data_IF_474078852953
#
_entry.id   IF_474078852953
#
_cell.length_a   1.000
_cell.length_b   1.000
_cell.length_c   1.000
_cell.angle_alpha   90.00
_cell.angle_beta   90.00
_cell.angle_gamma   90.00
#
_symmetry.space_group_name_H-M   'P 1'
#
loop_
_entity.id
_entity.type
_entity.pdbx_description
1 polymer ?
#
# COMPACT_ATOMS: atom_id res chain seq x y z
N UNK A 1 -17.86 -12.28 -14.22
CA UNK A 1 -16.36 -12.53 -14.01
C UNK A 1 -16.40 -12.95 -12.91
N UNK A 2 -15.50 -13.70 -12.51
CA UNK A 2 -15.63 -14.60 -11.18
C UNK A 2 -15.19 -13.27 -10.02
N UNK A 3 -15.32 -12.76 -8.47
CA UNK A 3 -14.86 -12.03 -8.03
C UNK A 3 -13.60 -12.23 -7.56
N UNK A 4 -12.42 -11.70 -7.59
CA UNK A 4 -11.43 -11.40 -7.10
C UNK A 4 -11.21 -12.23 -5.31
N UNK A 5 -10.07 -13.36 -5.47
CA UNK A 5 -10.26 -13.78 -4.16
C UNK A 5 -8.95 -13.11 -3.42
N UNK A 6 -8.99 -12.80 -1.91
CA UNK A 6 -8.07 -12.15 -1.35
C UNK A 6 -7.79 -13.10 -0.57
N UNK A 7 -5.86 -12.82 -0.51
CA UNK A 7 -5.33 -14.25 0.40
C UNK A 7 -3.84 -13.71 0.49
N UNK A 8 -3.28 -14.57 1.46
CA UNK A 8 -1.56 -13.96 1.12
C UNK A 8 -1.07 -14.16 0.52
N UNK A 9 0.10 -13.40 -0.12
CA UNK A 9 0.87 -13.65 -1.36
C UNK A 9 1.98 -14.21 -1.16
N UNK A 10 1.90 -15.30 -1.94
CA UNK A 10 2.98 -16.58 -2.39
C UNK A 10 4.21 -15.71 -3.25
N UNK A 11 5.32 -16.65 -3.18
CA UNK A 11 6.64 -16.00 -3.70
C UNK A 11 6.36 -16.20 -5.29
N UNK A 12 5.44 -16.66 -5.78
CA UNK A 12 5.07 -17.28 -7.34
C UNK A 12 4.43 -15.69 -7.43
N UNK A 13 3.53 -14.88 -6.77
CA UNK A 13 3.19 -13.75 -7.22
C UNK A 13 4.13 -12.17 -6.92
N UNK A 14 5.23 -12.45 -6.81
CA UNK A 14 6.15 -11.66 -6.45
C UNK A 14 6.07 -10.80 -7.75
N UNK A 15 6.28 -11.35 -9.08
CA UNK A 15 6.33 -10.72 -10.16
C UNK A 15 5.40 -9.75 -10.94
N UNK A 16 4.23 -10.36 -10.40
CA UNK A 16 2.89 -9.32 -10.64
C UNK A 16 2.71 -8.85 -9.67
N UNK A 17 3.12 -8.85 -8.83
CA UNK A 17 3.01 -7.33 -7.71
C UNK A 17 4.27 -6.01 -8.02
N UNK A 18 5.66 -6.78 -8.53
CA UNK A 18 6.60 -5.61 -9.07
C UNK A 18 5.67 -5.27 -9.75
N UNK A 19 5.23 -6.01 -11.08
CA UNK A 19 4.58 -5.60 -12.60
C UNK A 19 3.89 -4.09 -11.92
N UNK A 20 2.92 -4.67 -10.99
CA UNK A 20 1.82 -3.39 -10.63
C UNK A 20 2.68 -2.26 -10.25
N UNK A 21 3.50 -1.92 -9.11
CA UNK A 21 4.27 -1.14 -8.42
C UNK A 21 4.91 -0.13 -9.86
N UNK A 22 6.17 -1.03 -10.36
CA UNK A 22 6.42 -0.39 -11.75
C UNK A 22 5.16 0.46 -12.62
N UNK A 23 3.83 -0.14 -12.68
CA UNK A 23 2.95 0.16 -13.54
C UNK A 23 2.84 1.99 -12.95
N UNK A 24 2.59 2.27 -11.51
CA UNK A 24 2.33 3.41 -11.13
C UNK A 24 3.25 4.33 -11.24
N UNK A 25 4.47 4.15 -11.83
CA UNK A 25 5.93 4.83 -11.22
C UNK A 25 6.15 6.08 -12.78
N UNK A 26 5.25 5.42 -13.89
CA UNK A 26 5.13 6.23 -14.91
C UNK A 26 4.47 8.30 -14.28
N UNK A 27 3.31 7.41 -13.35
CA UNK A 27 1.84 8.53 -12.87
C UNK A 27 2.80 9.74 -12.16
N UNK A 28 3.87 9.48 -11.57
CA UNK A 28 4.68 10.27 -10.75
C UNK A 28 3.56 10.61 -9.68
N UNK A 29 2.71 9.92 -9.11
CA UNK A 29 1.00 9.95 -7.72
C UNK A 29 1.68 9.03 -7.06
N UNK A 30 2.12 7.77 -7.18
CA UNK A 30 1.67 7.15 -6.11
C UNK A 30 2.80 6.52 -5.40
N UNK A 31 4.46 6.72 -6.21
CA UNK A 31 5.51 5.89 -5.32
C UNK A 31 6.56 7.21 -5.40
N UNK A 32 8.08 6.73 -4.59
CA UNK A 32 9.14 8.00 -4.82
C UNK A 32 9.97 7.59 -5.84
N UNK A 33 9.63 6.13 -6.20
CA UNK A 33 10.29 5.73 -7.14
C UNK A 33 10.43 6.37 -8.62
N UNK A 34 11.13 6.60 -9.26
CA UNK A 34 11.51 7.06 -10.54
C UNK A 34 11.85 6.32 -11.54
N UNK A 35 12.36 5.30 -11.05
CA UNK A 35 12.75 4.02 -12.27
C UNK A 35 11.82 2.99 -12.01
N UNK A 36 11.71 1.84 -12.56
CA UNK A 36 11.27 0.77 -12.31
C UNK A 36 12.56 -0.42 -11.48
N UNK A 37 11.74 -0.91 -10.78
CA UNK A 37 12.79 -1.65 -10.11
C UNK A 37 12.54 -3.15 -10.08
N UNK A 38 13.76 -4.08 -9.84
CA UNK A 38 13.50 -4.94 -10.41
C UNK A 38 13.39 -6.52 -9.33
N UNK A 39 12.71 -7.30 -9.82
CA UNK A 39 11.93 -8.54 -8.64
C UNK A 39 12.73 -8.83 -8.20
N UNK A 40 14.26 -9.50 -8.06
CA UNK A 40 15.28 -9.85 -7.14
C UNK A 40 15.69 -8.83 -6.06
N UNK A 41 15.75 -7.29 -6.52
CA UNK A 41 15.73 -6.29 -5.02
C UNK A 41 14.64 -6.19 -4.78
N UNK A 42 13.62 -6.68 -5.06
CA UNK A 42 12.36 -6.68 -4.05
C UNK A 42 11.68 -8.12 -3.36
N UNK A 43 12.68 -8.92 -3.41
CA UNK A 43 12.52 -10.46 -2.46
C UNK A 43 12.94 -10.48 -0.95
N UNK A 44 13.95 -9.18 -0.57
CA UNK A 44 13.97 -9.05 0.69
C UNK A 44 12.65 -8.18 1.41
N UNK A 45 12.39 -7.46 0.57
CA UNK A 45 10.91 -6.87 1.02
C UNK A 45 9.50 -7.63 1.46
N UNK A 46 9.83 -8.22 0.11
CA UNK A 46 8.94 -9.56 0.23
C UNK A 46 9.10 -10.40 1.49
N UNK A 47 10.02 -10.38 2.07
CA UNK A 47 10.51 -11.48 2.67
C UNK A 47 9.89 -10.81 4.64
N UNK A 48 10.25 -10.17 4.34
CA UNK A 48 10.01 -9.04 5.91
C UNK A 48 8.56 -9.39 5.92
N UNK A 49 7.52 -9.95 5.58
CA UNK A 49 5.85 -10.24 5.26
C UNK A 49 5.91 -11.16 6.36
N UNK A 50 4.64 -11.30 6.63
CA UNK A 50 4.04 -12.51 7.68
C UNK A 50 2.61 -12.28 7.49
N UNK A 51 1.86 -13.94 7.87
CA UNK A 51 0.39 -13.80 7.99
C UNK A 51 0.33 -13.26 9.45
N UNK A 52 0.89 -13.33 10.68
CA UNK A 52 0.41 -13.08 11.16
C UNK A 52 0.69 -11.07 12.07
N UNK A 53 1.17 -10.39 11.58
CA UNK A 53 1.56 -9.29 11.98
C UNK A 53 1.70 -8.59 10.74
N UNK A 54 2.36 -8.72 9.99
CA UNK A 54 2.89 -7.59 8.86
C UNK A 54 2.14 -8.60 7.50
N UNK A 55 1.23 -8.51 6.92
CA UNK A 55 0.49 -9.49 5.63
C UNK A 55 0.90 -8.70 4.44
N UNK A 56 1.32 -9.52 4.15
CA UNK A 56 1.68 -8.84 2.16
C UNK A 56 0.06 -9.78 1.44
N UNK A 57 -0.91 -8.97 1.12
CA UNK A 57 -2.11 -9.69 0.71
C UNK A 57 -2.43 -9.28 -1.01
N UNK A 58 -2.64 -10.31 -2.07
CA UNK A 58 -3.14 -10.11 -3.18
C UNK A 58 -4.76 -10.12 -3.56
N UNK A 59 -4.80 -9.42 -4.14
CA UNK A 59 -6.56 -10.04 -4.82
C UNK A 59 -5.77 -11.20 -6.15
N UNK A 60 -6.50 -11.88 -6.17
CA UNK A 60 -6.06 -13.13 -7.59
C UNK A 60 -7.83 -13.44 -8.22
N UNK A 61 -7.35 -13.25 -8.97
CA UNK A 61 -8.64 -13.80 -10.10
C UNK A 61 -8.22 -14.45 -10.93
N UNK A 62 -8.53 -16.25 -10.39
CA UNK A 62 -7.59 -17.06 -11.12
C UNK A 62 -6.08 -16.79 -11.02
N UNK A 63 -5.04 -16.98 -11.98
CA UNK A 63 -3.91 -17.09 -11.73
C UNK A 63 -3.51 -15.14 -11.81
N UNK A 64 -4.48 -14.10 -12.49
CA UNK A 64 -4.03 -13.18 -12.39
C UNK A 64 -4.38 -12.54 -11.25
N UNK A 65 -3.26 -11.42 -10.42
CA UNK A 65 -2.81 -10.96 -9.72
C UNK A 65 -4.08 -9.50 -10.12
N UNK A 66 -4.77 -8.80 -9.74
CA UNK A 66 -5.19 -7.75 -10.05
C UNK A 66 -5.06 -6.29 -9.18
N UNK A 67 -4.71 -6.54 -7.61
CA UNK A 67 -4.19 -5.53 -6.84
C UNK A 67 -3.66 -6.24 -5.82
N UNK A 68 -2.93 -5.40 -4.58
CA UNK A 68 -1.90 -5.73 -3.27
C UNK A 68 -2.03 -4.84 -2.82
N UNK A 69 -1.70 -5.38 -1.26
CA UNK A 69 -1.64 -4.46 -0.21
C UNK A 69 -1.19 -5.17 0.75
N UNK A 70 0.58 -3.91 1.49
CA UNK A 70 1.07 -4.40 2.26
C UNK A 70 1.15 -3.29 3.27
N UNK A 71 1.07 -4.44 4.78
CA UNK A 71 1.70 -3.99 5.93
C UNK A 71 3.23 -3.89 6.33
N UNK A 72 3.12 -2.41 6.43
CA UNK A 72 5.08 -2.36 6.68
C UNK A 72 5.35 -1.53 8.07
N UNK A 73 6.37 -2.18 9.14
CA UNK A 73 6.63 -1.61 10.14
C UNK A 73 6.86 -0.06 9.97
N UNK A 74 6.44 0.65 10.74
CA UNK A 74 6.74 2.01 11.16
C UNK A 74 7.90 2.38 11.81
N UNK A 75 9.13 2.09 11.23
CA UNK A 75 10.68 2.44 11.70
C UNK A 75 10.83 0.88 12.81
N UNK A 76 10.43 -0.15 12.29
CA UNK A 76 10.53 -1.15 13.02
C UNK A 76 10.88 -1.17 14.32
N UNK A 77 11.21 -0.26 15.17
CA UNK A 77 11.65 -0.33 16.31
C UNK A 77 10.60 -0.37 17.62
N UNK A 78 10.78 -1.52 18.84
CA UNK A 78 9.69 -1.94 19.80
C UNK A 78 8.54 -1.14 20.21
N UNK A 79 8.72 0.13 20.27
CA UNK A 79 8.04 1.18 20.67
C UNK A 79 6.81 1.74 19.61
N UNK A 80 7.11 1.11 18.39
CA UNK A 80 6.17 1.45 17.23
C UNK A 80 5.57 0.21 16.77
N UNK A 81 5.93 -0.82 17.22
CA UNK A 81 5.27 -2.13 17.09
C UNK A 81 3.66 -2.29 16.82
N UNK A 82 3.31 -1.32 17.29
CA UNK A 82 1.36 -1.60 17.10
C UNK A 82 1.13 -0.60 16.36
N UNK A 83 2.28 0.52 15.31
CA UNK A 83 1.79 1.14 14.29
C UNK A 83 2.63 0.04 12.93
N UNK A 84 1.79 0.45 11.66
CA UNK A 84 1.74 -0.29 10.42
C UNK A 84 1.80 1.02 9.57
N UNK A 85 2.40 0.78 8.41
CA UNK A 85 1.82 1.97 7.08
C UNK A 85 1.58 0.80 6.18
N UNK A 86 0.23 1.20 5.76
CA UNK A 86 -0.47 0.56 4.81
C UNK A 86 -0.50 0.98 3.15
N UNK A 87 -0.25 0.05 2.31
CA UNK A 87 0.85 0.74 1.05
C UNK A 87 -0.65 0.09 0.05
N UNK A 88 -1.36 0.46 -0.81
CA UNK A 88 -2.13 -0.63 -1.79
C UNK A 88 -2.02 0.10 -3.41
N UNK A 89 -2.35 -1.06 -4.17
CA UNK A 89 -1.77 -0.94 -5.38
C UNK A 89 -3.01 -1.66 -6.81
N UNK A 90 -3.17 -1.20 -7.53
CA UNK A 90 -4.20 -1.91 -8.67
C UNK A 90 -3.23 -1.88 -9.54
N UNK A 91 -3.41 -2.96 -10.62
CA UNK A 91 -3.57 -2.77 -12.08
C UNK A 91 -3.69 -2.25 -12.91
N UNK A 92 -3.49 -1.17 -13.53
CA UNK A 92 -3.93 -0.32 -14.77
C UNK A 92 -5.41 -1.18 -15.07
N UNK A 93 -5.54 -1.81 -15.96
CA UNK A 93 -6.64 -2.66 -16.57
C UNK A 93 -8.27 -2.68 -15.30
N UNK A 94 -7.57 -2.84 -14.04
CA UNK A 94 -8.37 -3.13 -13.21
C UNK A 94 -8.27 -1.38 -12.29
N UNK A 95 -8.49 -0.47 -12.57
CA UNK A 95 -9.00 0.81 -12.32
C UNK A 95 -10.13 0.89 -11.83
N UNK A 96 -10.56 1.62 -10.89
CA UNK A 96 -12.50 1.73 -10.79
C UNK A 96 -13.11 0.73 -10.56
N UNK A 97 -12.42 -0.86 -10.20
CA UNK A 97 -13.45 -1.50 -9.87
C UNK A 97 -13.58 -1.25 -8.41
N UNK A 98 -13.14 -0.84 -7.38
CA UNK A 98 -13.25 -0.84 -6.05
C UNK A 98 -12.44 -1.92 -5.40
N UNK A 99 -11.76 -2.10 -6.02
CA UNK A 99 -10.40 -3.69 -5.09
C UNK A 99 -9.46 -2.71 -4.41
N UNK A 100 -8.93 -1.42 -4.48
CA UNK A 100 -8.62 -0.13 -3.69
C UNK A 100 -9.19 -0.25 -2.15
N UNK A 101 -10.78 0.04 -2.57
CA UNK A 101 -11.47 0.07 -1.35
C UNK A 101 -11.53 -1.29 -0.36
N UNK A 102 -11.90 -2.34 -1.72
CA UNK A 102 -12.08 -3.46 -0.71
C UNK A 102 -10.72 -4.11 0.44
N UNK A 103 -9.77 -3.58 -0.20
CA UNK A 103 -8.01 -3.65 0.09
C UNK A 103 -8.01 -3.03 1.21
N UNK A 104 -8.01 -2.10 1.65
CA UNK A 104 -7.88 -0.75 2.52
C UNK A 104 -9.11 -1.59 3.57
N UNK A 105 -10.50 -1.49 3.09
CA UNK A 105 -11.44 -1.93 4.18
C UNK A 105 -11.29 -3.09 5.00
N UNK A 106 -10.63 -3.91 4.38
CA UNK A 106 -9.96 -5.41 4.81
C UNK A 106 -9.09 -4.77 5.89
N UNK A 107 -8.12 -4.22 5.33
CA UNK A 107 -7.39 -4.31 6.54
C UNK A 107 -7.51 -3.56 7.63
N UNK A 108 -8.50 -2.28 7.83
CA UNK A 108 -8.72 -1.76 8.96
C UNK A 108 -9.75 -2.84 9.48
N UNK A 109 -10.19 -3.61 8.99
CA UNK A 109 -11.24 -5.12 10.13
C UNK A 109 -9.71 -6.00 10.53
N UNK A 110 -8.55 -6.41 9.64
CA UNK A 110 -7.66 -7.27 10.19
C UNK A 110 -6.94 -6.67 11.40
N UNK A 111 -6.33 -5.46 11.31
CA UNK A 111 -5.69 -4.56 11.92
C UNK A 111 -5.56 -5.18 13.40
N UNK A 112 -6.95 -4.69 13.95
CA UNK A 112 -6.32 -5.19 15.77
C UNK A 112 -6.05 -7.02 15.42
N UNK A 113 -6.42 -7.68 15.03
CA UNK A 113 -6.27 -8.98 14.98
C UNK A 113 -4.41 -9.86 14.88
N UNK A 114 -3.86 -8.27 14.19
CA UNK A 114 -2.52 -8.27 13.47
C UNK A 114 -1.62 -7.51 15.07
N UNK A 115 -2.58 -6.63 15.86
CA UNK A 115 -1.87 -6.37 16.81
C UNK A 115 -1.60 -4.91 16.60
N UNK A 116 -2.37 -4.49 15.88
CA UNK A 116 -2.22 -3.07 15.47
C UNK A 116 -3.45 -2.72 16.20
N UNK A 117 -2.84 -0.71 16.87
CA UNK A 117 -3.62 -0.01 16.64
C UNK A 117 -3.50 0.83 16.09
N UNK A 118 -2.64 1.16 15.11
CA UNK A 118 -2.73 2.32 14.15
C UNK A 118 -2.36 2.09 12.81
N UNK A 119 -2.95 2.59 11.96
CA UNK A 119 -3.02 2.43 10.68
C UNK A 119 -2.35 3.84 10.45
N UNK A 120 -1.34 3.75 9.04
CA UNK A 120 -0.90 5.23 8.88
C UNK A 120 -0.66 4.81 7.02
N UNK A 121 -0.90 5.62 5.84
CA UNK A 121 -0.37 5.94 4.60
C UNK A 121 0.36 7.40 4.37
N UNK A 122 1.51 6.92 3.77
CA UNK A 122 1.67 7.72 3.22
C UNK A 122 1.44 8.31 1.67
N UNK A 123 1.11 9.44 1.39
CA UNK A 123 0.45 9.77 0.11
C UNK A 123 0.80 11.04 -0.20
N UNK A 124 1.59 11.32 -1.77
CA UNK A 124 1.67 12.62 -2.11
C UNK A 124 0.61 13.47 -2.14
N UNK A 125 1.16 14.87 -1.68
CA UNK A 125 0.01 16.16 -1.65
C UNK A 125 -1.08 16.17 -2.34
N UNK A 126 -0.74 15.56 -4.45
CA UNK A 126 -1.43 16.02 -5.18
C UNK A 126 -1.87 14.47 -5.83
N UNK A 127 -1.66 13.74 -4.61
CA UNK A 127 -2.62 12.29 -5.12
C UNK A 127 -4.37 12.50 -4.45
N UNK A 128 -4.83 13.21 -5.14
CA UNK A 128 -5.95 13.26 -4.53
C UNK A 128 -6.76 12.54 -4.49
N UNK A 129 -6.59 10.96 -5.70
CA UNK A 129 -8.20 10.20 -5.59
C UNK A 129 -7.55 9.02 -4.16
N UNK A 130 -6.25 8.57 -3.48
CA UNK A 130 -5.60 8.57 -2.62
C UNK A 130 -5.95 8.85 -1.52
N UNK A 131 -5.80 10.35 -1.15
CA UNK A 131 -6.43 11.10 -0.30
C UNK A 131 -7.64 10.51 -0.32
N UNK A 132 -8.69 10.91 -0.87
CA UNK A 132 -9.81 10.73 -0.39
C UNK A 132 -10.43 9.61 -0.37
N UNK A 133 -9.70 8.40 -0.88
CA UNK A 133 -9.74 6.98 -0.60
C UNK A 133 -9.77 6.91 0.92
N UNK A 134 -8.37 6.93 1.62
CA UNK A 134 -8.52 6.97 2.55
C UNK A 134 -9.25 8.13 3.78
N UNK A 135 -9.34 9.02 3.92
CA UNK A 135 -10.19 10.36 3.85
C UNK A 135 -11.48 9.20 4.40
N UNK A 136 -12.42 8.78 3.16
CA UNK A 136 -13.33 8.09 3.40
C UNK A 136 -13.66 6.96 3.96
N UNK A 137 -12.22 6.26 4.67
CA UNK A 137 -12.51 5.37 5.59
C UNK A 137 -12.05 5.91 7.12
N UNK A 138 -12.03 7.25 7.17
CA UNK A 138 -11.85 7.96 8.24
C UNK A 138 -9.85 8.42 8.56
N UNK A 139 -9.48 8.13 8.13
CA UNK A 139 -8.44 8.51 8.17
C UNK A 139 -8.06 9.90 8.49
N UNK A 140 -7.11 11.08 8.92
CA UNK A 140 -6.87 11.77 8.56
C UNK A 140 -5.61 12.39 8.58
N UNK A 141 -5.59 13.79 7.81
CA UNK A 141 -3.91 14.00 7.49
C UNK A 141 -2.96 14.22 9.32
N UNK A 142 -2.05 13.78 9.60
CA UNK A 142 -1.54 13.71 10.80
C UNK A 142 -0.17 14.22 10.45
N UNK A 143 0.62 14.31 9.18
CA UNK A 143 1.31 15.09 9.26
C UNK A 143 1.15 15.53 7.52
N UNK A 144 1.99 16.70 7.53
CA UNK A 144 2.68 17.04 6.27
C UNK A 144 3.79 17.84 6.27
N UNK A 145 4.86 17.11 4.87
CA UNK A 145 6.37 17.06 5.08
C UNK A 145 6.08 17.94 3.31
N UNK A 146 6.44 19.62 3.82
CA UNK A 146 6.47 20.59 2.44
C UNK A 146 7.79 20.07 1.92
N UNK A 147 7.66 19.93 0.48
CA UNK A 147 8.38 19.75 -0.83
C UNK A 147 9.38 18.84 -0.73
N UNK A 148 9.19 17.61 0.06
CA UNK A 148 10.28 16.64 0.37
C UNK A 148 10.69 16.02 -0.53
N UNK A 149 9.52 15.35 -1.73
CA UNK A 149 10.18 14.41 -2.74
C UNK A 149 10.33 15.48 -4.49
N UNK A 150 11.19 14.61 -5.16
CA UNK A 150 11.12 16.09 -6.14
C UNK A 150 11.01 14.73 -7.41
N UNK A 151 9.69 14.89 -8.05
CA UNK A 151 9.42 14.05 -8.78
C UNK A 151 9.24 14.83 -10.65
N UNK A 152 10.87 14.92 -11.15
CA UNK A 152 10.78 15.34 -12.14
C UNK A 152 10.99 16.86 -12.11
N UNK A 153 12.07 17.05 -11.43
CA UNK A 153 12.29 18.63 -10.98
C UNK A 153 10.90 19.39 -10.71
N UNK A 154 9.92 19.04 -10.18
CA UNK A 154 8.60 19.20 -9.48
C UNK A 154 9.06 18.70 -7.93
N UNK A 155 8.50 19.95 -7.10
CA UNK A 155 8.78 19.35 -5.30
C UNK A 155 7.40 19.11 -5.36
N UNK A 156 7.19 18.08 -4.68
CA UNK A 156 5.91 17.18 -3.80
C UNK A 156 5.58 17.87 -2.30
N UNK A 157 4.60 17.43 -1.60
CA UNK A 157 4.65 17.36 -0.38
C UNK A 157 4.37 15.87 0.11
N UNK A 158 4.81 15.40 0.74
CA UNK A 158 4.37 14.27 1.49
C UNK A 158 2.88 14.10 2.73
N UNK A 159 2.07 13.74 2.52
CA UNK A 159 1.31 13.47 3.88
C UNK A 159 1.55 12.37 4.37
N UNK A 160 0.87 12.67 5.59
CA UNK A 160 1.28 11.08 6.55
C UNK A 160 -0.24 11.51 7.10
N UNK A 161 -0.70 10.22 6.64
CA UNK A 161 -2.67 10.22 6.95
C UNK A 161 -2.69 8.84 8.20
N UNK A 162 -3.46 9.02 9.03
CA UNK A 162 -3.68 8.26 9.78
C UNK A 162 -4.75 7.85 10.59
N UNK A 163 -5.01 6.62 11.22
CA UNK A 163 -6.50 6.77 11.45
C UNK A 163 -5.47 5.67 13.27
N UNK A 164 -6.78 5.50 13.81
CA UNK A 164 -7.01 4.49 15.61
C UNK A 164 -7.83 3.47 14.53
N UNK A 165 -7.10 2.23 15.13
CA UNK A 165 -8.14 1.14 14.99
C UNK A 165 -8.13 0.31 15.90
N UNK A 166 -7.69 0.33 16.96
CA UNK A 166 -7.93 0.01 18.37
C UNK A 166 -8.20 1.25 19.47
#
# INVERSE_FOLDING_TARGET
MDEPILRDAIEADLPAIVAIYNSAIPGRMATADLEPVMVEIRRSWFDEHNSGSRPLWVLARGAEIVAWLSFQSFYGRPAYQATAEISVYVAPEHHRHGYARRLVGESLKRAPALGLKTLLAFIFGHNDPSIALFRGFGFDTWANLPAVAALDGVERDLLILGKRVA
#
